data_IF_821643388706
#
_entry.id   IF_821643388706
#
_cell.length_a   1.000
_cell.length_b   1.000
_cell.length_c   1.000
_cell.angle_alpha   90.00
_cell.angle_beta   90.00
_cell.angle_gamma   90.00
#
_symmetry.space_group_name_H-M   'P 1'
#
loop_
_entity.id
_entity.type
_entity.pdbx_description
1 polymer ?
#
# COMPACT_ATOMS: atom_id res chain seq x y z
N UNK A 1 -12.14 20.09 -11.82
CA UNK A 1 -10.79 20.00 -11.77
C UNK A 1 -10.33 21.85 -11.51
N UNK A 2 -11.03 23.26 -12.23
CA UNK A 2 -10.56 24.15 -11.94
C UNK A 2 -9.77 24.11 -10.41
N UNK A 3 -10.93 24.09 -9.49
CA UNK A 3 -10.65 24.08 -7.72
C UNK A 3 -9.36 23.17 -8.14
N UNK A 4 -8.98 22.11 -8.10
CA UNK A 4 -7.58 21.39 -7.74
C UNK A 4 -6.15 22.20 -8.57
N UNK A 5 -6.68 22.70 -9.36
CA UNK A 5 -5.43 23.61 -10.19
C UNK A 5 -5.22 24.80 -9.38
N UNK A 6 -5.94 25.25 -8.50
CA UNK A 6 -5.49 25.91 -7.72
C UNK A 6 -4.92 25.44 -6.20
N UNK A 7 -5.86 24.49 -5.80
CA UNK A 7 -5.47 23.89 -4.65
C UNK A 7 -4.56 23.54 -4.44
N UNK A 8 -4.28 22.69 -5.32
CA UNK A 8 -3.16 21.55 -5.42
C UNK A 8 -1.31 22.13 -5.27
N UNK A 9 -1.25 23.11 -6.08
CA UNK A 9 -0.10 23.83 -6.19
C UNK A 9 0.23 24.92 -4.84
N UNK A 10 -0.98 25.45 -4.19
CA UNK A 10 -0.76 26.13 -3.06
C UNK A 10 -0.37 24.82 -1.82
N UNK A 11 -1.14 23.81 -1.92
CA UNK A 11 -0.61 22.68 -0.69
C UNK A 11 1.02 22.44 -1.13
N UNK A 12 1.61 22.24 -1.89
CA UNK A 12 3.30 21.93 -2.84
C UNK A 12 4.11 23.17 -2.31
N UNK A 13 3.57 24.26 -2.15
CA UNK A 13 4.10 25.02 -2.23
C UNK A 13 4.08 25.91 -0.40
N UNK A 14 2.95 25.30 0.05
CA UNK A 14 2.77 25.98 2.06
C UNK A 14 3.68 24.73 2.60
N UNK A 15 3.55 23.52 1.93
CA UNK A 15 3.74 22.28 2.44
C UNK A 15 3.48 21.89 3.65
N UNK A 16 2.42 21.89 3.92
CA UNK A 16 1.59 22.02 5.60
C UNK A 16 2.38 21.46 6.89
N UNK A 17 2.87 21.05 8.11
CA UNK A 17 3.31 20.33 8.38
C UNK A 17 2.88 20.76 9.89
N UNK A 18 2.46 19.69 10.69
CA UNK A 18 2.15 19.80 12.14
C UNK A 18 2.92 18.75 12.61
N UNK A 19 4.02 19.63 13.94
CA UNK A 19 4.49 18.23 14.70
C UNK A 19 3.87 17.79 15.86
N UNK A 20 3.79 16.46 16.45
CA UNK A 20 3.82 15.97 17.09
C UNK A 20 2.49 14.67 17.11
N UNK A 21 2.53 14.58 15.73
CA UNK A 21 1.30 13.62 15.32
C UNK A 21 1.69 12.42 16.15
N UNK A 22 0.78 11.65 16.94
CA UNK A 22 1.03 10.55 16.99
C UNK A 22 -0.05 9.46 17.13
N UNK A 23 0.10 8.40 16.89
CA UNK A 23 -1.24 7.14 16.74
C UNK A 23 -1.40 6.98 18.43
N UNK A 24 -2.95 7.17 18.79
CA UNK A 24 -3.43 6.69 19.69
C UNK A 24 -4.13 5.45 20.04
N UNK A 25 -3.65 4.51 20.89
CA UNK A 25 -3.74 2.93 20.94
C UNK A 25 -5.30 3.21 21.46
N UNK A 26 -6.51 2.54 21.14
CA UNK A 26 -7.21 2.98 22.51
C UNK A 26 -7.44 1.33 23.01
N UNK A 27 -7.92 1.50 24.20
CA UNK A 27 -7.80 0.02 25.02
C UNK A 27 -9.07 -0.83 23.85
N UNK A 28 -8.34 -1.97 24.51
CA UNK A 28 -9.11 -2.97 23.40
C UNK A 28 -10.14 -3.84 24.02
N UNK A 29 -11.60 -3.38 23.16
CA UNK A 29 -12.01 -4.09 22.57
C UNK A 29 -11.95 -5.10 21.96
N UNK A 30 -12.44 -6.14 21.69
CA UNK A 30 -11.82 -7.97 20.66
C UNK A 30 -11.85 -7.07 19.37
N UNK A 31 -10.95 -7.26 18.29
CA UNK A 31 -10.88 -6.03 17.24
C UNK A 31 -11.92 -6.89 16.78
N UNK A 32 -11.90 -8.35 16.57
CA UNK A 32 -12.94 -9.11 15.90
C UNK A 32 -14.31 -9.20 16.21
N UNK A 33 -15.10 -8.30 17.13
CA UNK A 33 -16.20 -8.24 17.59
C UNK A 33 -17.19 -8.10 16.67
N UNK A 34 -16.67 -6.83 15.97
CA UNK A 34 -17.79 -6.54 14.55
C UNK A 34 -17.95 -7.20 13.66
N UNK A 35 -17.26 -8.83 13.94
CA UNK A 35 -17.35 -9.11 12.36
C UNK A 35 -18.51 -10.48 12.88
N UNK A 36 -19.31 -11.01 12.04
CA UNK A 36 -20.48 -12.13 12.30
C UNK A 36 -19.72 -13.25 13.13
N UNK A 37 -20.48 -13.70 13.94
CA UNK A 37 -20.26 -15.22 14.90
C UNK A 37 -19.38 -16.01 14.67
N UNK A 38 -19.83 -16.61 13.56
CA UNK A 38 -19.26 -17.60 12.45
C UNK A 38 -17.93 -17.54 11.66
N UNK A 39 -17.60 -15.73 11.72
CA UNK A 39 -16.10 -15.68 10.78
C UNK A 39 -15.13 -15.57 12.05
N UNK A 40 -15.64 -15.37 13.27
CA UNK A 40 -14.37 -14.32 14.22
C UNK A 40 -13.67 -15.79 14.44
N UNK A 41 -13.89 -17.55 14.31
CA UNK A 41 -12.68 -18.20 15.07
C UNK A 41 -11.70 -18.21 13.87
N UNK A 42 -12.56 -18.20 12.73
CA UNK A 42 -11.28 -18.41 11.27
C UNK A 42 -10.72 -16.85 11.81
N UNK A 43 -11.27 -16.03 11.57
CA UNK A 43 -10.45 -14.67 11.47
C UNK A 43 -9.44 -14.39 12.73
N UNK A 44 -9.72 -15.24 13.62
CA UNK A 44 -8.80 -14.95 14.76
C UNK A 44 -7.59 -15.89 14.56
N UNK A 45 -7.98 -17.52 14.41
CA UNK A 45 -7.09 -18.19 13.86
C UNK A 45 -6.23 -17.31 12.36
N UNK A 46 -6.60 -16.80 11.40
CA UNK A 46 -5.97 -16.38 10.50
C UNK A 46 -5.02 -15.28 11.09
N UNK A 47 -5.41 -14.15 12.41
CA UNK A 47 -4.79 -13.08 12.57
C UNK A 47 -3.59 -13.54 13.70
N UNK A 48 -3.76 -14.81 14.52
CA UNK A 48 -2.56 -15.22 15.10
C UNK A 48 -1.48 -15.56 14.43
N UNK A 49 -2.27 -16.92 13.68
CA UNK A 49 -0.98 -17.36 12.34
C UNK A 49 0.14 -16.00 11.55
N UNK A 50 -1.09 -14.74 11.26
CA UNK A 50 -0.28 -14.08 10.62
C UNK A 50 0.91 -12.93 11.74
N UNK A 51 0.31 -12.91 13.07
CA UNK A 51 0.96 -11.85 13.61
C UNK A 51 2.35 -13.04 14.12
N UNK A 52 2.34 -14.27 14.36
CA UNK A 52 3.16 -14.90 14.49
C UNK A 52 4.13 -15.07 13.39
N UNK A 53 4.24 -15.22 12.67
CA UNK A 53 4.96 -15.49 11.46
C UNK A 53 5.72 -13.90 10.98
N UNK A 54 5.02 -12.72 11.11
CA UNK A 54 5.54 -11.64 11.10
C UNK A 54 5.76 -10.75 12.05
N UNK A 55 6.14 -11.78 13.52
CA UNK A 55 6.34 -10.80 14.51
C UNK A 55 5.83 -9.50 14.95
N UNK A 56 4.89 -9.65 14.82
CA UNK A 56 3.50 -8.63 15.14
C UNK A 56 2.88 -8.53 16.58
N UNK A 57 3.52 -8.99 17.62
CA UNK A 57 2.94 -9.17 18.91
C UNK A 57 2.72 -8.21 19.75
N UNK A 58 3.60 -6.93 19.58
CA UNK A 58 2.92 -5.67 20.25
C UNK A 58 2.50 -5.05 18.97
N UNK A 59 1.89 -5.22 18.09
CA UNK A 59 1.51 -4.66 17.45
C UNK A 59 -0.06 -4.14 17.36
N UNK A 60 -0.96 -4.72 18.23
CA UNK A 60 -2.33 -4.28 18.49
C UNK A 60 -1.86 -3.39 20.07
N UNK A 61 -1.22 -3.49 20.38
CA UNK A 61 -1.12 -2.76 21.99
C UNK A 61 -0.73 -0.77 21.50
N UNK A 62 0.01 -1.07 19.93
CA UNK A 62 0.34 0.32 19.55
C UNK A 62 -0.43 1.02 18.01
N UNK A 63 -1.98 0.31 17.95
CA UNK A 63 -2.98 1.01 17.20
C UNK A 63 -4.33 0.53 17.68
N UNK A 64 -5.17 1.44 16.87
CA UNK A 64 -6.79 1.31 17.23
C UNK A 64 -7.07 -0.17 16.69
N UNK A 65 -7.79 -1.05 16.69
CA UNK A 65 -8.74 -2.10 16.64
C UNK A 65 -9.20 -2.23 15.23
N UNK A 66 -8.92 -1.29 14.85
CA UNK A 66 -10.01 -1.15 13.41
C UNK A 66 -8.60 -1.38 12.79
N UNK A 67 -7.71 -0.13 12.27
CA UNK A 67 -6.87 -0.40 12.40
C UNK A 67 -5.61 -1.52 12.21
N UNK A 68 -5.91 -2.18 13.33
CA UNK A 68 -4.92 -3.43 13.70
C UNK A 68 -5.58 -4.77 12.54
N UNK A 69 -6.94 -4.74 12.41
CA UNK A 69 -7.91 -5.63 11.86
C UNK A 69 -7.10 -4.96 9.64
N UNK A 70 -7.41 -3.68 9.94
CA UNK A 70 -7.15 -3.28 8.43
C UNK A 70 -5.24 -3.76 7.82
N UNK A 71 -4.61 -3.50 8.81
CA UNK A 71 -3.36 -4.00 8.72
C UNK A 71 -3.17 -5.54 8.68
N UNK A 72 -3.97 -6.58 9.03
CA UNK A 72 -3.45 -7.90 8.77
C UNK A 72 -4.51 -8.03 7.90
N UNK A 73 -5.43 -7.72 7.14
CA UNK A 73 -6.37 -7.98 5.81
C UNK A 73 -5.05 -7.59 4.88
N UNK A 74 -4.28 -6.35 4.76
CA UNK A 74 -3.34 -5.97 3.65
C UNK A 74 -2.17 -6.77 3.75
N UNK A 75 -1.87 -7.36 5.11
CA UNK A 75 -0.79 -8.20 5.35
C UNK A 75 -1.05 -9.39 4.57
N UNK A 76 -2.30 -10.13 4.89
CA UNK A 76 -2.74 -11.43 4.22
C UNK A 76 -2.94 -11.19 2.53
N UNK A 77 -3.23 -9.80 2.30
CA UNK A 77 -3.89 -9.70 0.48
C UNK A 77 -2.10 -9.51 -0.03
N UNK A 78 -1.17 -8.88 0.78
CA UNK A 78 0.07 -8.75 0.21
C UNK A 78 1.14 -9.77 0.22
N UNK A 79 0.66 -10.84 1.54
CA UNK A 79 0.86 -12.17 1.08
C UNK A 79 0.75 -13.15 0.32
N UNK A 80 -0.43 -12.73 -0.18
CA UNK A 80 -1.10 -13.40 -1.26
C UNK A 80 -0.57 -13.43 -2.49
N UNK A 81 -0.37 -12.37 -2.61
CA UNK A 81 0.28 -11.35 -3.89
C UNK A 81 1.78 -11.84 -4.50
N UNK A 82 2.64 -11.79 -3.16
CA UNK A 82 3.95 -12.52 -3.02
C UNK A 82 3.55 -14.28 -3.07
N UNK A 83 2.90 -14.38 -2.82
CA UNK A 83 2.76 -15.93 -3.10
C UNK A 83 2.34 -16.79 -4.72
N UNK A 84 1.37 -15.70 -5.01
CA UNK A 84 0.85 -15.87 -6.85
C UNK A 84 2.09 -15.35 -7.41
N UNK A 85 3.24 -14.13 -6.96
CA UNK A 85 4.30 -13.54 -8.01
C UNK A 85 5.38 -14.86 -7.81
N UNK A 86 5.19 -15.72 -7.35
CA UNK A 86 6.81 -16.52 -7.86
C UNK A 86 8.18 -16.11 -7.40
N UNK A 87 8.24 -15.02 -6.87
CA UNK A 87 9.59 -13.95 -6.81
C UNK A 87 10.03 -14.82 -5.62
N UNK A 88 11.58 -14.70 -5.80
CA UNK A 88 12.98 -14.96 -5.10
C UNK A 88 13.25 -13.80 -4.74
N UNK A 89 13.09 -13.60 -3.04
CA UNK A 89 13.48 -12.46 -2.26
C UNK A 89 14.88 -12.43 -1.91
N UNK A 90 15.83 -11.34 -2.05
CA UNK A 90 17.00 -11.74 -1.77
C UNK A 90 17.22 -11.24 -0.14
N UNK A 91 18.60 -10.97 0.68
CA UNK A 91 18.73 -10.85 1.82
C UNK A 91 18.46 -8.89 2.07
N UNK A 92 18.75 -8.52 1.02
CA UNK A 92 18.24 -7.02 1.07
C UNK A 92 17.61 -6.61 0.02
N UNK A 93 16.20 -6.18 0.62
CA UNK A 93 15.30 -5.31 -0.72
C UNK A 93 15.26 -4.21 -0.61
N UNK A 94 14.74 -3.64 -1.96
CA UNK A 94 14.47 -2.48 -2.29
C UNK A 94 13.17 -2.37 -2.71
N UNK A 95 12.37 -1.81 -2.19
CA UNK A 95 11.32 -1.48 -2.72
C UNK A 95 10.10 -0.39 -2.92
N UNK A 96 9.28 -0.37 -3.30
CA UNK A 96 8.36 1.07 -3.52
C UNK A 96 7.24 1.02 -3.68
N UNK A 97 6.41 2.10 -2.77
CA UNK A 97 4.88 2.09 -2.89
C UNK A 97 4.62 3.38 -3.51
N UNK A 98 3.95 3.12 -4.24
CA UNK A 98 3.54 3.94 -5.20
C UNK A 98 1.92 4.52 -4.73
N UNK A 99 1.78 6.24 -4.39
CA UNK A 99 0.27 6.43 -4.30
C UNK A 99 0.12 5.62 -2.63
N UNK A 100 1.05 5.94 -1.72
CA UNK A 100 1.50 5.46 -0.06
C UNK A 100 -0.36 6.42 0.64
N UNK A 101 -0.65 7.65 0.14
CA UNK A 101 -1.52 8.55 1.41
C UNK A 101 -0.70 8.43 2.25
N UNK A 102 -1.74 8.59 3.29
CA UNK A 102 -0.98 8.69 5.01
C UNK A 102 -0.56 7.41 5.30
N UNK A 103 -0.21 6.04 4.64
CA UNK A 103 0.59 4.99 4.85
C UNK A 103 0.39 4.20 5.78
N UNK A 104 -0.87 4.34 6.39
CA UNK A 104 -1.85 3.84 8.08
C UNK A 104 -0.97 1.96 7.69
N UNK A 105 -1.16 0.95 6.16
CA UNK A 105 -0.29 0.03 6.22
C UNK A 105 0.63 -0.45 6.38
N UNK A 106 1.81 0.38 6.08
CA UNK A 106 2.87 0.26 6.04
C UNK A 106 3.93 -0.71 7.39
N UNK A 107 3.29 -0.83 8.20
CA UNK A 107 3.70 -1.41 9.73
C UNK A 107 3.42 -2.96 9.23
N UNK A 108 2.22 -3.48 8.16
CA UNK A 108 2.02 -5.04 7.82
C UNK A 108 2.93 -4.91 6.59
N UNK A 109 3.26 -3.93 5.73
CA UNK A 109 4.22 -3.90 4.48
C UNK A 109 5.42 -4.42 5.15
N UNK A 110 6.13 -3.44 5.78
CA UNK A 110 7.35 -3.67 6.28
C UNK A 110 7.74 -4.81 7.00
N UNK A 111 6.79 -5.51 7.69
CA UNK A 111 6.85 -6.99 8.14
C UNK A 111 6.54 -7.79 7.27
N UNK A 112 6.30 -7.79 6.40
CA UNK A 112 6.03 -8.66 5.22
C UNK A 112 7.29 -8.76 4.41
N UNK A 113 7.69 -7.98 4.03
CA UNK A 113 9.31 -7.76 2.94
C UNK A 113 9.78 -8.30 4.05
N UNK A 114 10.44 -8.04 5.20
CA UNK A 114 11.33 -8.60 6.67
C UNK A 114 10.98 -10.36 6.25
N UNK A 115 10.02 -11.03 6.54
CA UNK A 115 9.86 -12.02 7.24
C UNK A 115 9.25 -12.82 6.11
N UNK A 116 8.66 -12.06 5.08
CA UNK A 116 8.00 -13.45 4.19
C UNK A 116 9.08 -14.86 3.75
N UNK A 117 8.80 -15.88 3.98
CA UNK A 117 9.30 -17.32 3.80
C UNK A 117 11.06 -17.33 3.78
N UNK A 118 10.98 -16.61 4.90
CA UNK A 118 12.47 -16.61 5.74
C UNK A 118 12.83 -16.73 7.30
N UNK A 119 13.46 -17.00 8.12
CA UNK A 119 13.65 -17.25 9.13
C UNK A 119 14.16 -16.13 9.71
N UNK A 120 14.95 -15.41 9.07
CA UNK A 120 16.32 -14.61 9.62
C UNK A 120 15.06 -13.17 8.74
N UNK A 121 15.25 -11.81 9.47
CA UNK A 121 15.04 -10.85 8.97
C UNK A 121 15.71 -10.14 8.05
N UNK A 122 15.03 -9.86 6.71
CA UNK A 122 15.99 -8.97 5.67
C UNK A 122 16.23 -7.61 6.10
N UNK A 123 17.43 -7.06 5.50
CA UNK A 123 17.25 -6.16 5.67
C UNK A 123 16.48 -5.15 4.07
N UNK A 124 15.43 -3.76 4.37
CA UNK A 124 14.57 -3.39 3.81
C UNK A 124 15.36 -2.07 3.17
N UNK A 125 14.90 -1.64 2.34
CA UNK A 125 14.67 -0.06 1.72
C UNK A 125 13.66 0.33 1.21
N UNK A 126 12.45 0.33 1.78
CA UNK A 126 11.15 0.21 1.89
C UNK A 126 10.64 1.85 1.40
N UNK A 127 10.23 2.38 0.07
CA UNK A 127 10.23 4.13 -0.10
C UNK A 127 8.63 4.22 -0.53
N UNK A 128 7.97 4.99 0.30
CA UNK A 128 6.41 5.52 -0.06
C UNK A 128 6.32 6.95 -0.63
N UNK A 129 6.16 6.71 -1.96
CA UNK A 129 5.47 7.72 -2.77
C UNK A 129 4.57 8.66 -2.71
N UNK A 130 4.11 9.62 -2.08
CA UNK A 130 2.48 10.33 -2.14
C UNK A 130 3.11 11.48 -2.67
N UNK A 131 2.32 12.05 -4.25
CA UNK A 131 2.32 13.13 -5.06
C UNK A 131 1.46 14.45 -3.98
N UNK A 132 0.59 13.94 -3.17
CA UNK A 132 -0.28 14.69 -2.51
C UNK A 132 0.17 14.40 -1.15
N UNK A 133 1.35 14.54 -0.77
CA UNK A 133 1.56 14.33 0.89
C UNK A 133 1.00 15.45 1.42
N UNK A 134 0.97 16.73 1.22
CA UNK A 134 0.79 17.69 2.19
C UNK A 134 -0.89 17.88 2.14
N UNK A 135 -1.49 17.27 1.57
CA UNK A 135 -3.18 17.24 2.44
C UNK A 135 -3.43 17.73 3.40
N UNK A 136 -4.46 18.83 3.89
CA UNK A 136 -4.39 18.76 5.00
C UNK A 136 -6.00 17.51 5.47
N UNK A 137 -5.77 16.58 6.75
CA UNK A 137 -7.10 16.42 7.41
C UNK A 137 -7.91 16.88 8.73
N UNK A 138 -8.84 16.31 8.46
CA UNK A 138 -10.08 17.42 9.60
C UNK A 138 -8.93 17.53 10.81
N UNK A 139 -8.14 16.86 11.95
CA UNK A 139 -7.25 16.95 12.83
C UNK A 139 -6.10 18.38 12.30
N UNK A 140 -6.55 18.83 11.14
CA UNK A 140 -4.94 19.53 11.03
C UNK A 140 -3.56 18.82 10.81
N UNK A 141 -3.62 17.71 10.66
CA UNK A 141 -2.54 16.92 10.28
C UNK A 141 -2.57 16.96 9.05
N UNK A 142 -1.31 16.55 8.16
CA UNK A 142 -1.23 16.69 6.71
C UNK A 142 -0.86 15.08 6.40
N UNK A 143 -0.98 14.23 5.14
CA UNK A 143 -0.79 12.95 4.96
C UNK A 143 0.39 12.48 5.32
N UNK A 144 1.71 13.55 5.29
CA UNK A 144 2.79 13.25 5.50
C UNK A 144 2.94 13.18 6.98
N UNK A 145 2.30 13.90 8.08
CA UNK A 145 2.57 14.17 9.77
C UNK A 145 2.06 12.65 9.73
N UNK A 146 0.82 12.50 9.48
CA UNK A 146 0.20 10.94 9.53
C UNK A 146 1.35 10.14 9.08
N UNK A 147 2.13 9.73 7.73
CA UNK A 147 2.76 8.45 7.58
C UNK A 147 3.86 8.88 8.20
N UNK A 148 4.90 9.93 8.63
CA UNK A 148 6.02 10.17 9.32
C UNK A 148 5.53 9.88 11.21
N UNK A 149 4.22 9.41 11.25
CA UNK A 149 3.71 8.90 12.51
C UNK A 149 4.13 7.28 12.75
N UNK A 150 3.19 6.54 11.16
CA UNK A 150 3.52 5.28 10.99
C UNK A 150 4.95 4.92 10.75
N UNK A 151 5.08 5.59 10.35
CA UNK A 151 7.08 4.66 10.18
C UNK A 151 8.26 5.46 10.87
N UNK A 152 7.70 5.64 11.73
CA UNK A 152 8.96 6.60 13.10
C UNK A 152 10.04 5.28 14.33
N UNK A 153 9.17 3.91 14.39
CA UNK A 153 10.02 2.80 14.98
C UNK A 153 10.29 2.30 13.45
N UNK A 154 10.22 1.84 12.15
CA UNK A 154 10.80 1.34 11.19
C UNK A 154 11.38 1.66 10.57
N UNK A 155 12.89 0.78 10.95
CA UNK A 155 13.98 0.92 10.55
C UNK A 155 13.99 0.89 8.80
N UNK A 156 14.73 1.60 7.76
CA UNK A 156 14.54 1.09 6.50
C UNK A 156 13.90 1.60 5.66
N UNK A 157 12.14 2.46 6.44
CA UNK A 157 11.20 2.81 5.64
C UNK A 157 11.54 4.40 5.57
N UNK A 158 10.93 5.07 4.08
CA UNK A 158 10.99 6.23 4.03
C UNK A 158 9.90 6.76 3.49
N UNK A 159 9.39 7.88 3.60
CA UNK A 159 8.06 8.39 3.10
C UNK A 159 8.83 10.11 2.02
N UNK A 160 8.12 9.64 0.78
CA UNK A 160 8.84 10.58 -0.10
C UNK A 160 7.46 11.41 -0.64
N UNK A 161 7.61 12.95 -0.47
CA UNK A 161 6.33 13.22 -0.74
C UNK A 161 6.65 14.53 -1.90
N UNK A 162 6.53 13.28 -2.79
CA UNK A 162 6.38 13.11 -4.02
C UNK A 162 5.64 12.47 -5.16
N UNK A 163 5.65 12.93 -6.36
CA UNK A 163 5.22 11.66 -7.78
C UNK A 163 6.23 10.66 -8.03
N UNK A 164 5.73 9.62 -7.78
CA UNK A 164 6.84 8.72 -8.83
C UNK A 164 7.36 8.83 -10.29
N UNK A 165 8.56 9.23 -10.13
CA UNK A 165 9.11 9.13 -11.48
C UNK A 165 9.97 7.86 -11.28
N UNK A 166 10.06 7.32 -13.09
CA UNK A 166 11.43 5.78 -13.72
C UNK A 166 12.35 6.52 -12.58
N UNK A 167 12.89 5.05 -11.81
CA UNK A 167 14.38 4.94 -11.68
C UNK A 167 14.77 3.70 -12.16
N UNK A 168 15.01 3.54 -13.19
CA UNK A 168 15.46 2.22 -13.95
C UNK A 168 16.43 1.55 -13.39
N UNK A 169 15.96 -0.02 -13.06
CA UNK A 169 15.95 -1.59 -12.28
C UNK A 169 16.56 -0.99 -10.86
N UNK A 170 15.98 -0.09 -10.36
CA UNK A 170 16.10 0.28 -8.57
C UNK A 170 15.73 -0.71 -7.51
N UNK A 171 14.21 -1.18 -8.10
CA UNK A 171 13.61 -1.93 -7.11
C UNK A 171 13.14 -3.57 -7.43
N UNK A 172 13.40 -4.67 -6.35
CA UNK A 172 13.08 -6.02 -6.44
C UNK A 172 11.01 -5.90 -6.62
N UNK A 173 10.87 -5.09 -5.60
CA UNK A 173 9.16 -4.73 -5.91
C UNK A 173 8.70 -4.15 -6.20
N UNK A 174 7.38 -3.14 -6.40
CA UNK A 174 6.87 -1.60 -6.71
C UNK A 174 5.27 -2.64 -6.41
N UNK A 175 4.76 -1.65 -5.34
CA UNK A 175 3.38 -2.02 -4.85
C UNK A 175 2.81 -0.50 -5.75
N UNK A 176 1.29 -0.88 -5.68
CA UNK A 176 0.50 -0.13 -6.43
C UNK A 176 -1.01 -0.03 -5.85
N UNK A 177 -0.96 0.35 -4.89
CA UNK A 177 -2.57 0.51 -4.12
C UNK A 177 -3.76 1.08 -4.29
N UNK A 178 -4.69 0.80 -4.73
CA UNK A 178 -5.63 1.59 -5.33
C UNK A 178 -5.05 2.67 -6.36
N UNK A 179 -4.08 2.46 -8.00
CA UNK A 179 -3.95 3.50 -8.48
C UNK A 179 -5.09 4.13 -9.35
N UNK A 180 -5.18 5.57 -9.42
CA UNK A 180 -6.31 6.13 -10.26
C UNK A 180 -6.49 5.10 -12.14
N UNK A 181 -7.22 4.56 -11.74
CA UNK A 181 -7.52 4.64 -13.34
C UNK A 181 -8.58 5.37 -14.11
N UNK A 182 -9.42 5.71 -13.13
CA UNK A 182 -10.52 6.60 -13.81
C UNK A 182 -10.03 8.11 -13.40
N UNK A 183 -10.56 9.11 -14.85
CA UNK A 183 -10.17 10.34 -14.36
C UNK A 183 -10.96 11.30 -13.03
N UNK A 184 -12.46 10.42 -13.23
CA UNK A 184 -13.08 11.20 -11.77
C UNK A 184 -12.67 11.06 -10.62
N UNK A 185 -12.07 9.52 -10.22
CA UNK A 185 -11.80 9.09 -8.99
C UNK A 185 -10.41 10.08 -8.63
N UNK A 186 -9.26 10.42 -9.38
CA UNK A 186 -8.39 11.50 -9.59
C UNK A 186 -9.12 13.02 -9.02
N UNK A 187 -10.05 12.82 -9.86
CA UNK A 187 -10.18 14.56 -9.89
C UNK A 187 -11.38 14.98 -7.70
N UNK A 188 -11.93 13.74 -8.08
CA UNK A 188 -12.28 13.53 -6.57
C UNK A 188 -11.25 13.61 -5.23
N UNK A 189 -10.33 13.07 -5.56
CA UNK A 189 -8.99 13.13 -4.46
C UNK A 189 -8.40 14.42 -4.62
N UNK A 190 -8.68 15.17 -5.45
CA UNK A 190 -8.19 16.86 -5.05
C UNK A 190 -7.13 16.73 -6.01
N UNK A 191 -6.69 16.25 -7.14
CA UNK A 191 -5.56 16.15 -7.96
C UNK A 191 -5.88 17.15 -9.10
N UNK A 192 -5.00 17.90 -9.68
CA UNK A 192 -5.60 18.27 -11.29
C UNK A 192 -5.57 16.87 -12.24
N UNK A 193 -6.38 17.62 -13.26
CA UNK A 193 -6.26 16.42 -14.09
C UNK A 193 -5.14 16.51 -14.95
N UNK A 194 -4.45 17.34 -15.49
CA UNK A 194 -3.05 17.68 -15.95
C UNK A 194 -2.09 16.25 -15.15
N UNK A 195 -2.34 15.97 -14.19
CA UNK A 195 -1.32 14.77 -13.47
C UNK A 195 -1.77 13.54 -13.53
N UNK A 196 -3.11 13.40 -14.55
CA UNK A 196 -3.81 12.15 -14.39
C UNK A 196 -3.40 11.16 -15.63
N UNK A 197 -2.00 10.85 -14.96
CA UNK A 197 -1.05 10.31 -16.64
C UNK A 197 -0.90 8.20 -15.81
N UNK A 198 -2.40 7.50 -15.77
CA UNK A 198 -1.90 6.36 -15.33
C UNK A 198 -1.09 5.16 -16.07
N UNK A 199 -1.08 5.35 -17.60
CA UNK A 199 -0.64 4.63 -18.68
C UNK A 199 1.59 5.19 -18.38
N UNK A 200 1.65 6.26 -17.96
CA UNK A 200 2.42 6.55 -17.78
C UNK A 200 2.99 6.37 -16.48
N UNK A 201 2.43 6.54 -15.25
CA UNK A 201 2.43 5.77 -14.02
C UNK A 201 3.10 4.48 -13.92
N UNK A 202 2.21 4.00 -14.97
CA UNK A 202 2.51 2.13 -14.71
C UNK A 202 3.55 1.39 -15.85
N UNK A 203 4.38 2.61 -16.75
CA UNK A 203 5.31 2.58 -17.87
C UNK A 203 6.43 2.45 -17.07
N UNK A 204 6.55 3.89 -16.02
CA UNK A 204 7.23 4.44 -15.09
C UNK A 204 7.77 3.07 -13.91
N UNK A 205 6.56 2.43 -13.37
CA UNK A 205 6.81 1.46 -12.42
C UNK A 205 7.62 0.49 -12.61
N UNK A 206 7.20 0.11 -13.97
CA UNK A 206 7.36 -1.21 -14.71
C UNK A 206 9.12 -1.26 -15.15
N UNK A 207 9.68 0.11 -15.64
CA UNK A 207 10.94 0.11 -16.30
C UNK A 207 11.79 0.21 -14.68
N UNK A 208 11.50 0.82 -13.43
CA UNK A 208 12.01 0.10 -11.97
C UNK A 208 12.50 -0.53 -11.68
N UNK A 209 11.76 -1.78 -12.03
CA UNK A 209 12.13 -2.72 -11.60
C UNK A 209 13.13 -3.60 -12.01
N UNK A 210 13.91 -4.02 -11.08
CA UNK A 210 15.11 -4.93 -11.19
C UNK A 210 14.26 -6.25 -12.39
N UNK A 211 15.28 -6.56 -13.43
CA UNK A 211 15.34 -8.02 -13.54
C UNK A 211 15.20 -9.22 -12.54
N UNK A 212 14.15 -9.58 -13.00
CA UNK A 212 13.23 -10.69 -11.84
C UNK A 212 11.99 -10.11 -10.72
N UNK A 213 12.49 -8.67 -10.60
CA UNK A 213 11.32 -8.00 -9.73
C UNK A 213 9.96 -8.22 -10.13
N UNK A 214 8.81 -7.84 -8.90
CA UNK A 214 7.50 -7.88 -9.11
C UNK A 214 6.87 -6.76 -8.92
N UNK A 215 5.74 -6.30 -9.93
CA UNK A 215 4.94 -5.25 -9.55
C UNK A 215 3.82 -5.81 -9.45
N UNK A 216 3.15 -5.71 -7.92
CA UNK A 216 1.68 -6.21 -7.17
C UNK A 216 1.07 -4.50 -7.02
N UNK A 217 -0.30 -4.76 -7.95
CA UNK A 217 -0.99 -4.05 -8.23
C UNK A 217 -2.22 -4.53 -7.35
N UNK A 218 -3.03 -3.44 -6.37
CA UNK A 218 -4.33 -3.65 -5.70
C UNK A 218 -5.55 -2.69 -6.47
N UNK A 219 -6.86 -3.12 -6.97
CA UNK A 219 -7.66 -2.69 -7.23
C UNK A 219 -9.18 -2.85 -5.96
N UNK A 220 -9.95 -1.87 -6.28
CA UNK A 220 -11.26 -2.23 -5.69
C UNK A 220 -12.06 -2.03 -6.79
N UNK A 221 -13.14 -2.80 -6.46
CA UNK A 221 -13.70 -3.55 -7.18
C UNK A 221 -13.75 -4.24 -8.54
N UNK A 222 -14.57 -5.09 -9.22
CA UNK A 222 -14.45 -5.10 -10.90
C UNK A 222 -14.27 -4.98 -11.83
N UNK A 223 -14.64 -3.11 -11.91
CA UNK A 223 -14.60 -2.46 -13.03
C UNK A 223 -12.84 -1.77 -13.08
N UNK A 224 -12.20 -1.54 -11.73
CA UNK A 224 -11.10 -1.04 -11.98
C UNK A 224 -10.11 -1.85 -12.05
N UNK A 225 -10.40 -3.13 -11.84
CA UNK A 225 -9.73 -4.53 -12.23
C UNK A 225 -9.49 -4.71 -13.58
N UNK A 226 -10.77 -4.73 -14.43
CA UNK A 226 -10.77 -4.76 -15.60
C UNK A 226 -9.95 -3.59 -16.09
N UNK A 227 -10.30 -2.62 -16.24
CA UNK A 227 -9.38 -1.71 -16.93
C UNK A 227 -8.14 -1.27 -16.60
N UNK A 228 -7.38 -2.34 -15.63
CA UNK A 228 -6.08 -1.95 -15.02
C UNK A 228 -5.61 -3.13 -15.89
N UNK A 229 -6.39 -4.53 -16.09
CA UNK A 229 -5.89 -5.17 -16.73
C UNK A 229 -5.86 -4.80 -18.16
N UNK A 230 -6.79 -3.96 -18.69
CA UNK A 230 -6.73 -3.51 -20.19
C UNK A 230 -5.10 -2.52 -20.37
N UNK A 231 -4.88 -1.92 -18.97
CA UNK A 231 -3.77 -0.75 -18.79
C UNK A 231 -2.72 -1.88 -19.28
N UNK A 232 -2.55 -2.88 -18.64
CA UNK A 232 -1.20 -3.82 -18.82
C UNK A 232 -1.18 -4.56 -20.23
N UNK A 233 -2.38 -4.64 -20.64
CA UNK A 233 -2.24 -5.36 -21.45
C UNK A 233 -1.34 -4.45 -22.75
N UNK A 234 -2.44 -2.64 -22.77
CA UNK A 234 -1.57 -2.00 -23.88
C UNK A 234 -0.57 -1.67 -23.62
N UNK A 235 0.08 -1.86 -22.51
CA UNK A 235 1.23 -1.28 -21.96
C UNK A 235 2.45 -2.63 -22.54
N UNK A 236 2.32 -3.99 -22.73
CA UNK A 236 3.28 -4.82 -23.02
C UNK A 236 3.45 -5.69 -21.52
N UNK A 237 2.97 -5.36 -20.27
CA UNK A 237 3.29 -5.92 -19.29
C UNK A 237 2.48 -7.23 -18.98
N UNK A 238 3.43 -8.40 -19.28
CA UNK A 238 2.53 -9.90 -18.91
C UNK A 238 2.20 -10.04 -17.17
N UNK A 239 0.85 -10.00 -17.39
CA UNK A 239 0.05 -10.65 -16.31
C UNK A 239 0.24 -11.90 -15.81
N UNK A 240 0.67 -12.21 -14.80
CA UNK A 240 1.53 -13.64 -14.25
C UNK A 240 0.36 -14.16 -13.11
N UNK A 241 -0.74 -13.21 -12.38
CA UNK A 241 -1.57 -13.77 -11.34
C UNK A 241 -2.82 -12.80 -11.61
N UNK A 242 -4.27 -13.38 -11.65
CA UNK A 242 -4.71 -11.89 -11.62
C UNK A 242 -6.18 -12.84 -10.25
N UNK A 243 -6.80 -12.76 -9.47
CA UNK A 243 -7.71 -12.81 -8.32
C UNK A 243 -8.22 -12.08 -7.19
N UNK A 244 -9.37 -12.36 -6.90
CA UNK A 244 -10.16 -11.41 -5.69
C UNK A 244 -9.81 -11.75 -4.66
N UNK A 245 -9.46 -11.01 -3.59
CA UNK A 245 -8.58 -11.45 -2.32
C UNK A 245 -9.62 -11.58 -1.20
N UNK A 246 -9.49 -12.46 -0.45
CA UNK A 246 -11.06 -13.16 0.51
C UNK A 246 -10.93 -12.08 1.45
N UNK A 247 -12.21 -11.27 1.80
CA UNK A 247 -12.36 -10.06 2.77
C UNK A 247 -12.51 -10.55 4.36
N UNK A 248 -11.63 -11.70 4.82
CA UNK A 248 -11.77 -12.53 6.19
C UNK A 248 -12.00 -11.31 7.13
N UNK A 249 -10.61 -11.13 7.61
CA UNK A 249 -10.17 -10.25 8.34
C UNK A 249 -10.96 -8.37 8.60
N UNK A 250 -11.17 -7.97 7.34
CA UNK A 250 -11.33 -6.56 6.96
C UNK A 250 -12.75 -6.40 5.97
N UNK A 251 -14.20 -6.16 5.92
CA UNK A 251 -14.53 -6.19 4.95
C UNK A 251 -14.94 -4.51 4.53
N UNK A 252 -14.73 -4.14 3.36
CA UNK A 252 -14.81 -2.89 2.63
C UNK A 252 -16.21 -2.80 1.45
N UNK A 253 -16.53 -2.48 1.54
CA UNK A 253 -17.41 -2.02 0.55
C UNK A 253 -17.49 -2.67 -1.14
N UNK A 254 -16.14 -2.68 -1.28
CA UNK A 254 -15.37 -3.25 -2.60
C UNK A 254 -15.04 -4.17 -2.39
N UNK A 255 -14.96 -5.23 -3.20
CA UNK A 255 -14.07 -6.43 -3.27
C UNK A 255 -12.37 -6.00 -3.43
N UNK A 256 -11.39 -6.23 -3.02
CA UNK A 256 -10.32 -6.27 -3.54
C UNK A 256 -9.74 -7.29 -4.01
N UNK A 257 -9.00 -6.85 -5.29
CA UNK A 257 -8.37 -7.58 -6.42
C UNK A 257 -7.21 -7.49 -6.96
N UNK A 258 -6.28 -8.39 -7.10
CA UNK A 258 -5.12 -8.80 -7.12
C UNK A 258 -4.27 -8.50 -8.46
N UNK A 259 -3.50 -7.95 -9.13
CA UNK A 259 -2.60 -8.42 -10.33
C UNK A 259 -0.96 -8.40 -9.79
N UNK A 260 -0.81 -9.45 -10.35
CA UNK A 260 0.92 -9.51 -10.21
C UNK A 260 1.66 -9.98 -11.43
N UNK A 261 2.52 -9.26 -12.01
CA UNK A 261 3.18 -9.11 -12.98
C UNK A 261 4.64 -8.94 -12.54
N UNK A 262 5.69 -10.14 -13.34
CA UNK A 262 6.91 -10.46 -12.88
C UNK A 262 8.05 -9.90 -14.67
N UNK A 263 8.33 -9.18 -14.16
CA UNK A 263 9.60 -8.48 -15.01
C UNK A 263 10.85 -9.97 -15.73
N UNK A 264 11.01 -10.04 -16.79
CA UNK A 264 11.80 -11.40 -17.33
C UNK A 264 13.70 -10.88 -16.26
N UNK A 265 14.34 -11.94 -16.01
CA UNK A 265 15.27 -11.75 -15.90
C UNK A 265 16.82 -11.19 -16.94
#
# INVERSE_FOLDING_TARGET
DARNRLDYPLRQFFRWRRAGFRIQPTVQADPFAALPEQDRPPARALADRLVNTYHLQDFAAQITPINYRENLFYLHLLESALNASQINLPESICAADIGASHWFYVQALAALLRWWQTPNPRRIDLQGFEIDAYRIYADLHSRFDHALGHIRSLPGVTYIPRGFSAQPAAFHLIFMLFPFIFPDDHLKWGLPGNLFQPRGLLQAAWQSLLPGGALIIVNQGEQEHRAQRALLEVAGIPIQAAFRHDALLFRYSLDRYVLTARRDG
#
